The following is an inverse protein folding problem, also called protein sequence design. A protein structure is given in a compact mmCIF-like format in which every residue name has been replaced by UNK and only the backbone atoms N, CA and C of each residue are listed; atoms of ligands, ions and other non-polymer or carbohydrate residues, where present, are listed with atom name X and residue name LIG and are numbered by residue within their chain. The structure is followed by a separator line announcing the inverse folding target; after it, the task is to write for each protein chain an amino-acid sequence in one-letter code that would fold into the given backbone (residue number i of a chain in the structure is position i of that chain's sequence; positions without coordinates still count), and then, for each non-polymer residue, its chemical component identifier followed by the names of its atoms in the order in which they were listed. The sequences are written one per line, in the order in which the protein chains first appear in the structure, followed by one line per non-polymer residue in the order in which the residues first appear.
data_IF_343623936202
#
_entry.id   IF_343623936202
#
_cell.length_a   1.000
_cell.length_b   1.000
_cell.length_c   1.000
_cell.angle_alpha   90.00
_cell.angle_beta   90.00
_cell.angle_gamma   90.00
#
_symmetry.space_group_name_H-M   'P 1'
#
loop_
_entity.id
_entity.type
_entity.pdbx_description
1 polymer ?
#
# COMPACT_ATOMS: atom_id res chain seq x y z
N UNK A 1 23.12 -10.32 -20.28
CA UNK A 1 22.98 -9.12 -21.02
C UNK A 1 21.51 -8.92 -20.86
N UNK A 2 21.05 -8.51 -19.69
CA UNK A 2 19.64 -8.43 -19.37
C UNK A 2 19.39 -7.29 -20.10
N UNK A 3 17.84 -7.68 -20.29
CA UNK A 3 17.26 -6.37 -21.08
C UNK A 3 16.14 -5.49 -19.69
N UNK A 4 16.37 -5.15 -19.04
CA UNK A 4 15.89 -4.35 -17.65
C UNK A 4 14.74 -3.72 -19.01
N UNK A 5 13.30 -3.85 -18.58
CA UNK A 5 11.96 -3.65 -18.91
C UNK A 5 11.91 -2.02 -18.44
N UNK A 6 12.08 -1.11 -19.16
CA UNK A 6 12.59 0.32 -18.09
C UNK A 6 10.54 0.72 -18.87
N UNK A 7 9.92 0.70 -17.56
CA UNK A 7 8.64 1.00 -17.62
C UNK A 7 8.07 2.19 -17.88
N UNK A 8 8.57 3.25 -18.17
CA UNK A 8 8.80 4.61 -18.49
C UNK A 8 7.78 4.91 -20.08
N UNK A 9 7.98 4.16 -20.72
CA UNK A 9 7.61 4.84 -22.17
C UNK A 9 6.84 4.30 -23.10
N UNK A 10 5.65 3.86 -22.44
CA UNK A 10 4.19 3.07 -22.80
C UNK A 10 2.95 3.91 -22.62
N UNK A 11 2.85 5.01 -21.95
CA UNK A 11 1.82 6.08 -21.98
C UNK A 11 2.10 7.55 -22.67
N UNK A 12 1.60 7.42 -23.92
CA UNK A 12 1.70 8.56 -24.75
C UNK A 12 2.37 7.92 -26.25
N UNK A 13 0.89 7.59 -27.20
CA UNK A 13 1.00 7.98 -28.61
C UNK A 13 -0.53 7.48 -28.89
N UNK A 14 -1.54 8.07 -28.64
CA UNK A 14 -2.47 8.81 -29.58
C UNK A 14 -3.28 9.75 -30.32
N UNK A 15 -2.55 9.56 -31.39
CA UNK A 15 -2.01 10.67 -32.51
C UNK A 15 -3.29 11.69 -32.83
N UNK A 16 -4.02 12.73 -33.04
CA UNK A 16 -4.31 12.98 -33.66
C UNK A 16 -3.46 13.56 -35.36
N UNK A 17 -5.02 13.01 -35.86
CA UNK A 17 -5.10 13.67 -37.52
C UNK A 17 -6.59 13.21 -37.97
N UNK A 18 -7.71 14.06 -38.42
CA UNK A 18 -7.06 15.42 -38.69
C UNK A 18 -8.06 15.64 -40.38
N UNK A 19 -8.74 16.31 -40.71
CA UNK A 19 -9.47 16.16 -42.40
C UNK A 19 -11.01 17.19 -42.20
N UNK A 20 -10.96 18.38 -42.00
CA UNK A 20 -12.21 18.78 -42.53
C UNK A 20 -12.61 18.72 -44.30
N UNK A 21 -13.48 18.51 -44.79
CA UNK A 21 -13.81 19.48 -45.98
C UNK A 21 -15.53 19.30 -45.96
N UNK A 22 -16.18 20.57 -46.25
CA UNK A 22 -17.27 20.69 -47.16
C UNK A 22 -18.57 20.16 -47.73
N UNK A 23 -19.57 20.87 -47.57
CA UNK A 23 -20.79 21.48 -48.36
C UNK A 23 -21.65 20.73 -48.88
N UNK A 24 -22.86 20.71 -49.23
CA UNK A 24 -23.93 20.68 -50.03
C UNK A 24 -25.35 20.26 -49.33
N UNK A 25 -26.46 20.96 -49.47
CA UNK A 25 -27.57 21.42 -50.14
C UNK A 25 -28.96 20.55 -49.76
N UNK A 26 -29.88 21.27 -49.89
CA UNK A 26 -31.50 21.42 -49.59
C UNK A 26 -32.68 20.58 -49.54
N UNK A 27 -33.54 20.92 -49.17
CA UNK A 27 -34.87 20.57 -49.20
C UNK A 27 -35.52 20.69 -48.16
N UNK A 28 -36.35 21.53 -47.93
CA UNK A 28 -37.98 22.29 -48.09
C UNK A 28 -38.93 22.02 -47.42
N UNK A 29 -39.33 22.81 -46.49
CA UNK A 29 -41.51 22.19 -45.94
C UNK A 29 -41.32 22.39 -44.34
N UNK A 30 -41.42 23.89 -43.68
CA UNK A 30 -42.77 24.38 -43.20
C UNK A 30 -43.91 23.24 -42.76
N UNK A 31 -44.88 24.09 -42.25
CA UNK A 31 -44.88 25.44 -41.70
C UNK A 31 -45.68 25.18 -40.02
N UNK A 32 -46.09 26.08 -39.91
CA UNK A 32 -47.46 26.11 -38.74
C UNK A 32 -47.50 25.58 -37.54
N UNK A 33 -47.86 26.38 -36.44
CA UNK A 33 -48.99 26.17 -35.78
C UNK A 33 -49.03 25.76 -33.92
N UNK A 34 -48.55 26.74 -33.10
CA UNK A 34 -48.62 27.55 -31.88
C UNK A 34 -49.56 26.81 -31.08
N UNK A 35 -49.35 26.86 -29.54
CA UNK A 35 -49.91 26.66 -28.79
C UNK A 35 -50.10 26.36 -27.04
N UNK A 36 -49.55 27.33 -26.62
CA UNK A 36 -49.46 27.37 -25.24
C UNK A 36 -50.93 26.70 -24.22
N UNK A 37 -50.51 25.85 -23.36
CA UNK A 37 -50.62 26.07 -21.97
C UNK A 37 -50.66 24.73 -20.75
N UNK A 38 -50.27 25.08 -19.51
CA UNK A 38 -49.87 24.36 -18.60
C UNK A 38 -51.28 23.78 -17.98
N UNK A 39 -51.46 22.95 -17.08
CA UNK A 39 -51.88 22.54 -15.75
C UNK A 39 -51.76 21.51 -15.27
N UNK A 40 -50.95 21.58 -14.20
CA UNK A 40 -50.87 20.18 -13.32
C UNK A 40 -52.05 19.42 -13.05
N UNK A 41 -52.17 18.28 -12.39
CA UNK A 41 -52.50 17.53 -11.56
C UNK A 41 -52.30 16.29 -11.16
N UNK A 42 -52.35 15.99 -10.14
CA UNK A 42 -51.77 14.68 -9.50
C UNK A 42 -52.62 13.70 -9.58
N UNK A 43 -52.06 12.21 -9.46
CA UNK A 43 -52.59 11.25 -9.54
C UNK A 43 -51.37 9.68 -9.12
N UNK A 44 -51.80 9.80 -8.11
CA UNK A 44 -51.23 8.08 -7.36
C UNK A 44 -51.24 7.16 -7.88
N UNK A 45 -50.46 6.38 -7.82
CA UNK A 45 -50.93 4.30 -7.57
C UNK A 45 -50.84 3.70 -8.97
N UNK A 46 -49.54 3.05 -9.53
CA UNK A 46 -49.40 1.64 -9.53
C UNK A 46 -47.62 1.23 -9.67
N UNK A 47 -47.34 0.97 -8.64
CA UNK A 47 -46.00 -0.14 -8.66
C UNK A 47 -46.07 -1.00 -8.81
N UNK A 48 -46.28 -1.53 -10.47
CA UNK A 48 -45.45 -2.71 -11.05
C UNK A 48 -44.35 -2.98 -10.81
N UNK A 49 -44.08 -3.71 -10.04
CA UNK A 49 -42.39 -4.31 -9.89
C UNK A 49 -41.98 -4.72 -11.33
N UNK A 50 -41.17 -4.27 -11.67
CA UNK A 50 -40.30 -4.09 -12.56
C UNK A 50 -39.07 -5.20 -12.05
N UNK A 51 -39.43 -6.86 -12.48
CA UNK A 51 -38.31 -7.76 -12.22
C UNK A 51 -36.95 -7.38 -12.95
N UNK A 52 -36.03 -6.79 -12.11
CA UNK A 52 -35.22 -6.17 -12.96
C UNK A 52 -34.30 -7.50 -13.25
N UNK A 53 -34.15 -8.20 -14.40
CA UNK A 53 -33.02 -9.00 -15.01
C UNK A 53 -32.53 -10.03 -14.11
N UNK A 54 -32.44 -10.70 -13.71
CA UNK A 54 -31.74 -11.89 -12.52
C UNK A 54 -30.92 -12.48 -13.45
N UNK A 55 -29.61 -11.66 -14.03
CA UNK A 55 -28.36 -11.96 -14.52
C UNK A 55 -27.50 -11.42 -14.15
N UNK A 56 -26.12 -11.66 -13.79
CA UNK A 56 -24.89 -10.65 -13.71
C UNK A 56 -24.40 -9.30 -12.79
N UNK A 57 -24.88 -9.59 -11.69
CA UNK A 57 -23.38 -8.42 -10.38
C UNK A 57 -23.58 -9.72 -9.96
N UNK A 58 -22.11 -10.70 -10.35
CA UNK A 58 -21.77 -11.32 -8.97
C UNK A 58 -20.62 -10.60 -7.81
N UNK A 59 -20.99 -9.64 -7.23
CA UNK A 59 -20.03 -9.33 -6.27
C UNK A 59 -21.21 -8.17 -5.38
N UNK A 60 -20.51 -8.14 -4.14
CA UNK A 60 -21.17 -7.04 -3.19
C UNK A 60 -21.12 -5.86 -3.98
N UNK A 61 -21.99 -4.60 -3.01
CA UNK A 61 -22.36 -3.36 -3.65
C UNK A 61 -20.85 -2.69 -2.97
N UNK A 62 -20.33 -1.47 -3.68
CA UNK A 62 -19.44 -0.75 -3.41
C UNK A 62 -19.87 0.92 -3.37
N UNK A 63 -20.17 1.31 -2.17
CA UNK A 63 -20.71 1.93 -1.82
C UNK A 63 -19.63 3.13 -1.64
N UNK A 64 -19.93 4.45 -2.14
CA UNK A 64 -18.45 5.60 -2.35
C UNK A 64 -18.85 6.70 -0.62
N UNK A 65 -17.86 6.95 -0.34
CA UNK A 65 -17.46 7.93 0.20
C UNK A 65 -17.05 9.52 -0.03
N UNK A 66 -18.10 10.54 0.17
CA UNK A 66 -18.21 11.30 -0.75
C UNK A 66 -17.06 12.68 -0.28
N UNK A 67 -16.68 12.43 1.35
CA UNK A 67 -16.12 13.32 2.29
C UNK A 67 -14.65 12.13 2.51
N UNK A 68 -14.13 11.71 2.21
CA UNK A 68 -12.99 11.04 2.66
C UNK A 68 -11.50 11.71 3.09
N UNK A 69 -11.48 11.35 4.65
CA UNK A 69 -10.66 12.57 4.87
C UNK A 69 -8.99 12.16 4.25
N UNK A 70 -7.89 13.04 4.02
CA UNK A 70 -6.39 12.91 3.62
C UNK A 70 -5.96 12.11 5.05
N UNK A 71 -5.95 11.04 5.66
CA UNK A 71 -5.77 10.29 6.32
C UNK A 71 -6.17 9.12 6.18
N UNK A 72 -5.75 7.90 7.10
CA UNK A 72 -6.20 6.59 7.48
C UNK A 72 -8.01 6.41 8.02
N UNK A 73 -8.72 6.21 6.93
CA UNK A 73 -10.29 5.67 7.29
C UNK A 73 -10.69 4.92 7.86
N UNK A 74 -11.83 4.59 8.31
CA UNK A 74 -12.77 3.42 8.66
C UNK A 74 -13.25 3.12 7.03
N UNK A 75 -13.34 2.03 6.30
CA UNK A 75 -14.10 1.95 5.03
C UNK A 75 -15.38 1.36 5.07
N UNK A 76 -16.76 1.39 3.82
CA UNK A 76 -17.46 1.15 4.33
C UNK A 76 -18.07 0.04 4.35
N UNK A 77 -16.98 -1.24 4.51
CA UNK A 77 -17.50 -2.73 4.77
C UNK A 77 -15.85 -3.08 4.72
N UNK A 78 -16.51 -4.67 5.22
CA UNK A 78 -14.90 -5.24 5.47
C UNK A 78 -14.88 -6.47 4.23
N UNK A 79 -13.76 -6.55 4.20
CA UNK A 79 -13.31 -7.00 2.81
C UNK A 79 -13.88 -8.80 3.37
N UNK A 80 -14.49 -9.81 2.46
CA UNK A 80 -14.61 -11.07 2.51
C UNK A 80 -13.06 -11.62 1.63
N UNK A 81 -12.54 -12.61 2.08
CA UNK A 81 -11.87 -13.23 0.89
C UNK A 81 -11.67 -14.95 1.86
N UNK A 82 -11.22 -15.52 1.07
CA UNK A 82 -10.44 -17.23 0.90
C UNK A 82 -9.06 -17.46 1.34
N UNK A 83 -8.77 -17.28 2.38
CA UNK A 83 -7.35 -17.72 2.55
C UNK A 83 -6.65 -19.27 2.20
N UNK A 84 -6.20 -19.52 1.21
CA UNK A 84 -5.50 -20.97 0.93
C UNK A 84 -4.62 -21.12 1.94
N UNK A 85 -3.76 -22.96 2.41
CA UNK A 85 -3.11 -23.00 2.91
C UNK A 85 -1.72 -22.68 2.50
N UNK A 86 -1.09 -22.01 3.45
CA UNK A 86 0.66 -21.83 3.02
C UNK A 86 1.57 -22.55 2.22
N UNK A 87 2.29 -22.10 1.25
CA UNK A 87 3.25 -22.91 0.67
C UNK A 87 4.53 -22.38 0.85
N UNK A 88 5.68 -23.33 0.24
CA UNK A 88 7.12 -22.94 0.86
C UNK A 88 7.46 -22.53 -1.22
N UNK A 89 8.58 -21.87 -0.77
CA UNK A 89 8.93 -21.65 -2.14
C UNK A 89 10.82 -21.26 -1.97
N UNK A 90 11.65 -22.20 -1.43
CA UNK A 90 12.75 -21.68 -0.79
C UNK A 90 12.76 -21.27 0.44
N UNK A 91 13.31 -19.97 0.81
CA UNK A 91 13.20 -19.94 2.09
C UNK A 91 12.20 -18.85 2.60
N UNK A 92 11.26 -18.32 1.63
CA UNK A 92 10.02 -17.73 1.29
C UNK A 92 9.11 -18.72 1.79
N UNK A 93 7.62 -18.02 2.65
CA UNK A 93 6.75 -18.66 3.04
C UNK A 93 5.42 -17.56 2.11
N UNK A 94 4.38 -18.25 1.39
CA UNK A 94 3.47 -17.70 0.92
C UNK A 94 1.97 -17.92 0.90
N UNK A 95 1.53 -17.03 1.27
CA UNK A 95 -0.26 -17.52 1.65
C UNK A 95 -1.11 -17.22 0.65
N UNK A 96 -1.58 -17.44 -0.28
CA UNK A 96 -2.47 -17.04 -1.08
C UNK A 96 -4.19 -17.20 -0.87
N UNK A 97 -4.17 -15.36 -1.04
CA UNK A 97 -5.53 -15.23 0.07
C UNK A 97 -6.51 -14.90 -1.85
N UNK A 98 -7.65 -15.39 -1.86
CA UNK A 98 -8.25 -14.84 -2.50
C UNK A 98 -10.09 -14.51 -2.61
N UNK A 99 -10.30 -13.02 -3.01
CA UNK A 99 -11.47 -12.69 -3.18
C UNK A 99 -11.74 -12.01 -4.40
N UNK A 100 -13.33 -11.46 -4.09
CA UNK A 100 -13.96 -11.37 -5.10
C UNK A 100 -13.41 -9.84 -5.94
N UNK A 101 -13.33 -9.88 -7.59
CA UNK A 101 -12.71 -8.50 -8.01
C UNK A 101 -13.09 -7.15 -7.50
N UNK A 102 -12.32 -6.32 -6.86
CA UNK A 102 -12.80 -4.82 -6.38
C UNK A 102 -11.82 -3.80 -6.63
N UNK A 103 -12.03 -2.47 -6.35
CA UNK A 103 -11.10 -1.42 -6.92
C UNK A 103 -10.12 -1.34 -5.56
N UNK A 104 -9.26 -1.13 -6.31
CA UNK A 104 -7.51 -0.10 -5.50
C UNK A 104 -7.05 1.05 -6.55
N UNK A 105 -6.01 1.44 -5.45
CA UNK A 105 -5.88 2.83 -5.86
C UNK A 105 -3.66 2.69 -6.28
N UNK A 106 -3.72 3.18 -7.26
CA UNK A 106 -2.09 2.77 -7.76
C UNK A 106 -1.43 4.24 -7.41
N UNK A 107 -0.21 4.11 -6.25
CA UNK A 107 0.16 5.53 -6.73
C UNK A 107 1.25 5.22 -7.04
N UNK A 108 1.34 6.13 -7.75
CA UNK A 108 2.82 6.80 -8.40
C UNK A 108 3.63 8.04 -8.86
N UNK A 109 3.57 8.70 -7.88
CA UNK A 109 3.94 10.50 -7.26
C UNK A 109 4.27 10.76 -6.06
N UNK A 110 4.26 11.39 -5.90
CA UNK A 110 4.31 12.36 -4.47
C UNK A 110 2.67 13.29 -4.27
N UNK A 111 1.80 12.98 -5.19
CA UNK A 111 0.45 13.94 -5.29
C UNK A 111 -0.36 13.52 -5.88
N UNK A 112 -2.18 14.20 -5.43
CA UNK A 112 -3.34 12.90 -4.98
C UNK A 112 -3.81 12.77 -6.69
N UNK A 113 -2.90 14.17 -7.58
CA UNK A 113 -3.19 13.48 -9.04
C UNK A 113 -2.54 12.68 -9.87
N UNK A 114 -1.08 11.72 -8.83
CA UNK A 114 -0.46 10.76 -9.29
C UNK A 114 -1.44 9.66 -8.48
N UNK A 115 -2.71 9.21 -7.87
CA UNK A 115 -3.20 8.36 -7.69
C UNK A 115 -4.31 7.88 -8.82
N UNK A 116 -4.26 6.70 -9.49
CA UNK A 116 -4.91 6.07 -10.10
C UNK A 116 -5.83 5.17 -9.14
N UNK A 117 -7.17 5.47 -9.55
CA UNK A 117 -8.23 4.76 -9.04
C UNK A 117 -8.49 3.82 -10.41
N UNK A 118 -8.40 2.40 -10.20
CA UNK A 118 -8.28 1.03 -10.62
C UNK A 118 -9.63 -0.05 -10.24
N UNK A 119 -10.97 0.45 -11.29
CA UNK A 119 -11.77 -0.36 -11.06
C UNK A 119 -11.35 -1.86 -11.85
N UNK A 120 -12.10 -2.89 -11.27
CA UNK A 120 -11.80 -4.36 -11.73
C UNK A 120 -12.41 -4.27 -13.22
N UNK A 121 -12.04 -5.14 -14.73
CA UNK A 121 -12.59 -5.02 -15.84
C UNK A 121 -14.14 -6.01 -15.63
N UNK A 122 -13.66 -6.55 -15.02
CA UNK A 122 -15.49 -7.85 -15.04
C UNK A 122 -15.22 -8.08 -13.53
N UNK A 123 -16.12 -8.09 -13.15
CA UNK A 123 -17.00 -8.87 -11.64
C UNK A 123 -16.68 -10.64 -11.39
N UNK A 124 -16.25 -11.27 -12.96
CA UNK A 124 -16.29 -12.60 -13.24
C UNK A 124 -14.45 -13.11 -13.04
N UNK A 125 -14.04 -13.27 -11.68
CA UNK A 125 -12.69 -13.27 -11.56
C UNK A 125 -12.26 -13.14 -9.69
N UNK A 126 -11.25 -13.18 -9.42
CA UNK A 126 -10.88 -13.04 -8.40
C UNK A 126 -9.99 -12.25 -8.42
N UNK A 127 -9.83 -11.16 -7.21
CA UNK A 127 -8.54 -10.39 -6.14
C UNK A 127 -7.96 -11.41 -6.02
N UNK A 128 -6.71 -11.80 -6.49
CA UNK A 128 -5.98 -12.38 -5.98
C UNK A 128 -4.67 -11.83 -5.62
N UNK A 129 -4.72 -12.42 -4.02
CA UNK A 129 -3.58 -11.95 -3.11
C UNK A 129 -2.65 -12.75 -3.12
N UNK A 130 -1.92 -12.38 -2.80
CA UNK A 130 -0.67 -13.31 -1.44
C UNK A 130 0.32 -12.08 -0.67
N UNK A 131 0.56 -12.65 0.51
CA UNK A 131 1.52 -12.30 1.43
C UNK A 131 2.45 -13.24 1.57
N UNK A 132 4.05 -13.23 1.22
CA UNK A 132 5.41 -13.17 1.83
C UNK A 132 5.90 -12.87 2.94
N UNK A 133 6.92 -13.76 3.56
CA UNK A 133 7.32 -13.89 4.45
C UNK A 133 8.74 -14.88 4.87
N UNK A 134 9.51 -14.31 5.46
CA UNK A 134 10.89 -15.28 5.77
C UNK A 134 10.12 -16.28 7.01
N UNK A 135 10.22 -17.56 6.52
CA UNK A 135 9.62 -19.03 7.56
C UNK A 135 10.46 -18.85 8.73
N UNK A 136 11.62 -18.30 9.03
CA UNK A 136 12.25 -18.38 10.11
C UNK A 136 12.09 -17.40 11.37
N UNK A 137 11.90 -15.53 11.08
CA UNK A 137 11.62 -14.78 11.32
C UNK A 137 10.52 -14.72 11.66
N UNK A 138 9.67 -14.49 10.62
CA UNK A 138 7.79 -14.69 10.77
C UNK A 138 7.83 -12.95 9.90
N UNK A 139 9.06 -12.48 9.60
CA UNK A 139 8.65 -11.37 9.10
C UNK A 139 8.38 -10.98 7.60
N UNK A 140 6.88 -10.65 7.44
CA UNK A 140 6.96 -10.00 5.88
C UNK A 140 7.75 -9.17 5.02
N UNK A 141 7.84 -9.78 3.89
CA UNK A 141 9.02 -8.78 2.96
C UNK A 141 8.38 -8.12 2.28
N UNK A 142 7.79 -6.56 2.63
CA UNK A 142 7.62 -6.18 1.91
C UNK A 142 8.29 -5.11 0.99
N UNK A 143 8.66 -5.99 -0.12
CA UNK A 143 9.56 -5.19 -1.49
C UNK A 143 9.08 -5.30 -2.67
N UNK A 144 9.16 -4.23 -3.61
CA UNK A 144 8.78 -4.57 -5.05
C UNK A 144 9.88 -5.79 -5.61
N UNK A 145 9.04 -6.71 -5.50
CA UNK A 145 9.33 -8.35 -6.16
C UNK A 145 9.31 -8.33 -7.84
N UNK A 146 8.68 -7.48 -8.13
CA UNK A 146 9.03 -7.85 -10.12
C UNK A 146 7.98 -9.22 -10.16
N UNK A 147 7.17 -9.42 -9.27
CA UNK A 147 7.02 -10.82 -9.41
C UNK A 147 5.88 -11.70 -10.71
N UNK A 148 5.91 -12.57 -10.87
CA UNK A 148 5.22 -13.00 -12.34
C UNK A 148 4.01 -14.37 -11.73
N UNK A 149 2.74 -14.05 -12.19
CA UNK A 149 1.92 -15.23 -11.62
C UNK A 149 1.69 -15.39 -13.54
N UNK A 150 1.72 -17.02 -13.01
CA UNK A 150 0.93 -17.64 -14.80
C UNK A 150 -0.30 -18.63 -13.87
N UNK A 151 -1.28 -18.36 -14.55
CA UNK A 151 -2.31 -19.25 -14.40
C UNK A 151 -2.33 -20.77 -15.68
N UNK A 152 -2.90 -21.68 -15.09
CA UNK A 152 -3.51 -22.62 -16.00
C UNK A 152 -4.52 -23.45 -15.75
N UNK A 153 -5.51 -23.91 -16.58
CA UNK A 153 -6.40 -25.09 -16.30
C UNK A 153 -6.62 -25.91 -16.84
N UNK A 154 -6.43 -27.08 -16.45
CA UNK A 154 -6.39 -28.68 -17.03
C UNK A 154 -5.03 -28.49 -18.09
N UNK A 155 -4.02 -28.06 -17.49
CA UNK A 155 -2.74 -27.98 -18.10
C UNK A 155 -2.62 -26.99 -19.56
N UNK A 156 -3.25 -26.37 -19.96
CA UNK A 156 -3.43 -24.82 -20.57
C UNK A 156 -3.38 -23.74 -19.79
N UNK A 157 -2.87 -22.61 -20.45
CA UNK A 157 -2.46 -21.29 -19.99
C UNK A 157 -3.59 -21.06 -20.19
N UNK A 158 -4.23 -20.15 -18.97
CA UNK A 158 -4.83 -18.85 -19.26
C UNK A 158 -4.58 -17.73 -18.82
N UNK A 159 -4.86 -16.92 -19.89
CA UNK A 159 -4.59 -15.21 -20.07
C UNK A 159 -2.97 -15.51 -20.39
N UNK A 160 -2.51 -13.95 -19.99
CA UNK A 160 -1.17 -13.51 -19.97
C UNK A 160 -0.72 -13.78 -18.51
N UNK A 161 1.22 -14.01 -18.53
CA UNK A 161 1.81 -13.98 -17.01
C UNK A 161 0.81 -12.87 -16.57
N UNK A 162 1.18 -12.08 -15.57
CA UNK A 162 0.65 -10.96 -15.00
C UNK A 162 1.97 -10.51 -13.82
N UNK A 163 2.26 -9.27 -13.42
CA UNK A 163 2.67 -9.18 -12.47
C UNK A 163 1.69 -8.28 -11.11
N UNK A 164 1.57 -8.95 -9.92
CA UNK A 164 1.14 -8.65 -8.69
C UNK A 164 1.80 -7.31 -8.12
N UNK A 165 0.77 -5.85 -7.99
CA UNK A 165 1.30 -4.67 -7.01
C UNK A 165 1.40 -5.41 -5.73
N UNK A 166 2.70 -4.57 -5.23
CA UNK A 166 2.62 -4.40 -3.89
C UNK A 166 1.73 -3.47 -3.44
N UNK A 167 1.15 -4.10 -2.44
CA UNK A 167 -0.81 -3.34 -1.29
C UNK A 167 -0.30 -3.30 -0.49
N UNK A 168 -1.03 -1.75 0.05
CA UNK A 168 -1.14 -2.59 1.79
C UNK A 168 -3.04 -2.00 1.55
N UNK A 169 -3.39 -2.79 2.74
CA UNK A 169 -5.16 -2.76 3.37
C UNK A 169 -4.57 -3.27 5.01
N UNK A 170 -5.67 -2.33 5.37
CA UNK A 170 -5.59 -1.94 6.84
C UNK A 170 -6.05 -3.59 7.37
N UNK A 171 -6.73 -4.85 6.77
CA UNK A 171 -6.72 -5.89 7.12
C UNK A 171 -6.27 -7.04 7.03
N UNK A 172 -5.27 -6.66 6.01
CA UNK A 172 -3.95 -8.00 5.71
C UNK A 172 -3.07 -7.18 5.53
N UNK A 173 -2.56 -5.43 5.67
CA UNK A 173 -1.17 -5.52 5.85
C UNK A 173 -0.86 -4.96 4.47
N UNK A 174 0.86 -5.53 4.33
CA UNK A 174 1.12 -5.30 3.30
C UNK A 174 0.94 -7.04 2.81
N UNK A 175 1.21 -6.93 1.40
CA UNK A 175 0.52 -7.95 0.65
C UNK A 175 1.01 -7.38 -1.12
N UNK A 176 0.61 -8.50 -2.13
CA UNK A 176 0.80 -8.45 -3.50
C UNK A 176 -0.98 -8.85 -3.63
N UNK A 177 -1.10 -7.84 -4.61
CA UNK A 177 -2.46 -8.54 -5.22
C UNK A 177 -2.53 -7.64 -7.17
N UNK A 178 -3.76 -8.33 -7.64
CA UNK A 178 -4.48 -7.32 -8.45
C UNK A 178 -5.95 -8.24 -8.83
N UNK A 179 -6.47 -7.88 -9.92
CA UNK A 179 -7.95 -8.34 -9.99
C UNK A 179 -7.17 -9.36 -11.44
N UNK A 180 -7.70 -10.56 -11.64
CA UNK A 180 -7.38 -11.78 -12.50
C UNK A 180 -8.96 -12.61 -12.70
N UNK A 181 -9.00 -11.98 -14.41
CA UNK A 181 -10.37 -12.48 -14.92
C UNK A 181 -10.25 -13.97 -15.05
N UNK A 182 -11.89 -14.75 -14.79
CA UNK A 182 -12.07 -15.67 -14.71
C UNK A 182 -12.66 -16.05 -15.83
N UNK A 183 -12.81 -16.57 -16.99
CA UNK A 183 -14.21 -16.98 -17.80
C UNK A 183 -15.06 -18.18 -17.54
N UNK A 184 -14.30 -19.12 -16.59
CA UNK A 184 -14.88 -20.55 -16.60
C UNK A 184 -15.06 -20.91 -15.13
N UNK A 185 -15.68 -21.94 -14.93
CA UNK A 185 -15.58 -22.36 -13.58
C UNK A 185 -14.60 -23.43 -13.86
N UNK A 186 -13.71 -23.97 -12.55
CA UNK A 186 -12.91 -24.96 -12.51
C UNK A 186 -12.03 -24.76 -11.73
N UNK A 187 -10.91 -25.85 -11.87
CA UNK A 187 -9.43 -25.71 -10.54
C UNK A 187 -8.82 -25.21 -11.43
N UNK A 188 -8.13 -24.26 -11.07
CA UNK A 188 -6.72 -22.95 -11.37
C UNK A 188 -5.25 -23.57 -10.71
N UNK A 189 -4.39 -23.57 -11.90
CA UNK A 189 -2.81 -23.78 -11.16
C UNK A 189 -2.32 -22.73 -11.10
N UNK A 190 -2.00 -22.44 -10.27
CA UNK A 190 -1.03 -21.07 -10.14
C UNK A 190 0.16 -20.82 -10.05
N UNK A 191 0.83 -20.18 -10.70
CA UNK A 191 2.84 -20.23 -10.48
C UNK A 191 2.64 -18.94 -10.22
N UNK A 192 3.40 -19.06 -9.38
CA UNK A 192 4.17 -17.53 -8.82
C UNK A 192 5.82 -17.60 -8.76
N UNK A 193 6.29 -16.71 -9.49
CA UNK A 193 7.69 -16.34 -9.81
C UNK A 193 8.10 -15.24 -9.06
N UNK A 194 8.94 -15.69 -7.85
CA UNK A 194 9.50 -14.60 -7.25
C UNK A 194 11.25 -14.55 -7.46
N UNK A 195 11.66 -13.43 -7.91
CA UNK A 195 13.21 -12.94 -8.34
C UNK A 195 13.24 -12.61 -7.02
N UNK A 196 14.58 -12.46 -6.68
CA UNK A 196 15.52 -11.93 -5.62
C UNK A 196 15.14 -10.84 -4.49
N UNK A 197 15.21 -10.41 -3.51
CA UNK A 197 14.86 -9.16 -2.90
C UNK A 197 15.60 -7.81 -3.49
N UNK A 198 15.07 -6.70 -4.14
CA UNK A 198 15.23 -5.70 -3.86
C UNK A 198 16.07 -5.04 -2.86
N UNK A 199 15.67 -4.83 -1.55
CA UNK A 199 16.35 -4.43 -0.90
C UNK A 199 17.53 -4.66 0.58
N UNK A 200 18.16 -4.25 0.73
CA UNK A 200 19.22 -4.38 1.62
C UNK A 200 18.61 -5.11 2.83
N UNK A 201 19.07 -6.31 3.19
CA UNK A 201 19.18 -7.37 4.36
C UNK A 201 19.99 -7.54 5.34
N UNK A 202 19.49 -7.33 6.63
CA UNK A 202 20.64 -7.52 7.55
C UNK A 202 19.93 -8.24 8.36
N UNK A 203 20.80 -8.91 10.00
CA UNK A 203 20.06 -9.68 11.32
C UNK A 203 20.37 -11.28 10.22
N UNK A 204 19.18 -11.79 10.82
CA UNK A 204 19.13 -13.17 10.03
C UNK A 204 18.74 -13.09 8.53
N UNK A 205 18.33 -11.97 8.12
CA UNK A 205 18.28 -11.79 6.66
C UNK A 205 19.22 -11.95 5.70
N UNK A 206 20.36 -11.49 6.38
CA UNK A 206 21.44 -11.47 5.71
C UNK A 206 22.21 -12.22 4.64
N UNK A 207 22.29 -11.92 3.43
CA UNK A 207 22.82 -12.82 2.48
C UNK A 207 21.48 -14.36 2.05
N UNK A 208 20.26 -13.54 1.98
CA UNK A 208 19.51 -14.73 2.00
C UNK A 208 18.34 -13.69 1.12
N UNK A 209 17.71 -14.92 0.43
CA UNK A 209 16.63 -14.20 -0.81
C UNK A 209 17.35 -13.52 -1.78
N UNK A 210 18.11 -14.19 -2.36
CA UNK A 210 19.27 -13.45 -3.64
C UNK A 210 19.70 -14.39 -4.81
N UNK A 211 18.29 -15.68 -4.73
CA UNK A 211 17.94 -16.04 -5.78
C UNK A 211 16.52 -16.21 -6.30
N UNK A 212 16.07 -16.54 -7.03
CA UNK A 212 14.92 -16.72 -7.42
C UNK A 212 13.83 -18.11 -7.10
N UNK A 213 13.04 -17.89 -6.64
CA UNK A 213 12.08 -19.33 -6.42
C UNK A 213 10.67 -18.79 -6.87
N UNK A 214 10.12 -20.50 -7.10
CA UNK A 214 8.61 -20.56 -7.62
C UNK A 214 7.90 -21.12 -6.55
N UNK A 215 6.69 -20.68 -6.24
CA UNK A 215 5.52 -21.31 -5.54
C UNK A 215 4.29 -21.75 -6.59
N UNK A 216 3.96 -22.78 -6.15
CA UNK A 216 2.60 -23.03 -6.83
C UNK A 216 1.59 -23.63 -5.65
N UNK A 217 0.04 -22.97 -6.32
CA UNK A 217 -0.68 -23.01 -5.33
C UNK A 217 -1.99 -23.59 -6.45
N UNK A 218 -3.19 -24.46 -5.67
CA UNK A 218 -4.50 -24.54 -6.23
C UNK A 218 -5.73 -23.79 -5.79
N UNK A 219 -6.65 -23.66 -6.57
CA UNK A 219 -7.98 -23.18 -6.21
C UNK A 219 -9.07 -23.55 -6.96
N UNK A 220 -10.30 -24.17 -6.50
CA UNK A 220 -11.25 -24.08 -7.11
C UNK A 220 -12.26 -22.82 -7.23
N UNK A 221 -12.34 -22.52 -8.33
CA UNK A 221 -13.50 -21.03 -9.11
C UNK A 221 -14.60 -21.56 -9.57
N UNK A 222 -15.80 -21.81 -8.93
CA UNK A 222 -17.12 -22.26 -8.81
C UNK A 222 -18.25 -20.72 -8.32
N UNK A 223 -19.49 -21.48 -8.46
CA UNK A 223 -20.40 -20.58 -7.46
C UNK A 223 -20.23 -20.60 -6.38
N UNK A 224 -19.92 -21.57 -5.52
CA UNK A 224 -20.12 -21.61 -3.78
C UNK A 224 -18.79 -20.55 -3.50
N UNK A 225 -17.60 -20.60 -4.44
CA UNK A 225 -16.54 -19.42 -4.32
C UNK A 225 -17.19 -18.16 -4.38
N UNK A 226 -17.77 -17.92 -5.32
CA UNK A 226 -18.16 -16.99 -5.56
C UNK A 226 -19.07 -16.02 -4.68
N UNK A 227 -19.65 -16.64 -4.02
CA UNK A 227 -21.13 -16.60 -3.16
C UNK A 227 -20.33 -16.28 -1.87
N UNK A 228 -19.97 -17.07 -1.63
CA UNK A 228 -18.49 -17.03 -0.03
C UNK A 228 -18.20 -15.75 -0.07
N UNK A 229 -17.39 -15.51 -0.97
CA UNK A 229 -16.38 -14.50 -1.54
C UNK A 229 -16.67 -13.10 -1.28
N UNK A 230 -17.77 -12.88 -1.71
CA UNK A 230 -18.96 -11.88 -1.80
C UNK A 230 -19.63 -11.58 -0.47
N UNK A 231 -19.64 -12.10 0.24
CA UNK A 231 -20.53 -12.28 1.38
C UNK A 231 -19.83 -11.21 2.36
N UNK A 232 -20.24 -10.18 2.12
CA UNK A 232 -19.16 -8.67 3.39
C UNK A 232 -20.00 -8.32 4.48
N UNK A 233 -19.18 -7.56 5.37
CA UNK A 233 -20.27 -6.96 6.45
C UNK A 233 -19.98 -5.80 5.68
N UNK A 234 -21.14 -4.84 5.88
CA UNK A 234 -21.05 -3.48 5.84
C UNK A 234 -20.96 -2.91 7.31
N UNK A 235 -20.58 -1.72 7.23
CA UNK A 235 -20.59 -0.94 8.43
C UNK A 235 -21.93 0.28 8.53
N UNK A 236 -21.54 0.51 9.96
CA UNK A 236 -22.96 1.75 10.29
C UNK A 236 -22.43 2.81 8.87
N UNK A 237 -22.92 3.75 8.23
CA UNK A 237 -22.62 4.40 7.38
C UNK A 237 -22.23 6.14 8.57
N UNK A 238 -22.56 5.82 9.27
CA UNK A 238 -22.14 6.88 10.44
C UNK A 238 -20.23 6.87 10.63
N UNK A 239 -19.79 5.80 10.36
CA UNK A 239 -18.55 5.23 10.80
C UNK A 239 -18.04 5.46 9.55
N UNK A 240 -18.42 5.82 8.23
CA UNK A 240 -17.33 5.57 7.00
C UNK A 240 -16.70 6.95 7.13
N UNK A 241 -15.33 6.71 6.94
CA UNK A 241 -14.46 8.19 6.87
C UNK A 241 -14.38 8.50 8.17
N UNK A 242 -14.55 7.91 9.42
CA UNK A 242 -13.90 8.28 10.96
C UNK A 242 -12.41 7.55 10.75
N UNK A 243 -11.44 8.73 11.16
CA UNK A 243 -10.39 8.34 11.43
C UNK A 243 -9.55 7.60 12.20
N UNK A 244 -10.02 6.44 11.81
CA UNK A 244 -9.52 5.02 12.94
C UNK A 244 -9.38 3.93 11.32
N UNK A 245 -8.75 2.43 11.79
CA UNK A 245 -8.57 1.89 11.14
C UNK A 245 -9.20 0.44 11.36
N UNK A 246 -9.81 -0.81 10.50
CA UNK A 246 -10.13 -1.79 10.95
C UNK A 246 -8.82 -2.46 11.86
N UNK A 247 -9.14 -3.31 12.44
CA UNK A 247 -8.52 -4.62 13.50
C UNK A 247 -7.89 -5.59 11.66
N UNK A 248 -6.60 -5.70 11.74
CA UNK A 248 -6.00 -6.85 11.04
C UNK A 248 -7.07 -8.03 11.31
N UNK A 249 -7.32 -8.69 9.84
CA UNK A 249 -7.85 -9.89 10.11
C UNK A 249 -7.11 -11.04 10.37
N UNK A 250 -7.40 -11.58 11.58
CA UNK A 250 -6.46 -12.98 12.01
C UNK A 250 -6.70 -13.80 10.94
N UNK A 251 -5.75 -14.71 10.29
CA UNK A 251 -5.49 -15.76 9.58
C UNK A 251 -4.64 -17.04 10.35
N UNK A 252 -5.36 -18.19 10.87
CA UNK A 252 -4.11 -19.45 11.17
C UNK A 252 -2.93 -19.25 10.36
N UNK A 253 -1.86 -19.28 11.14
CA UNK A 253 -0.54 -19.53 10.25
C UNK A 253 -0.23 -18.32 9.06
N UNK A 254 -0.54 -17.12 9.19
CA UNK A 254 -0.42 -15.87 8.04
C UNK A 254 -0.17 -14.74 9.16
N UNK A 255 1.55 -14.26 9.23
CA UNK A 255 1.55 -13.35 9.89
C UNK A 255 1.14 -11.98 9.83
N UNK A 256 0.81 -10.85 10.12
CA UNK A 256 0.56 -10.16 9.91
C UNK A 256 1.67 -8.72 9.69
N UNK A 257 1.86 -7.51 8.75
CA UNK A 257 3.05 -6.98 8.29
C UNK A 257 2.96 -5.85 9.57
N UNK A 258 2.97 -6.57 11.40
CA UNK A 258 3.18 -5.23 12.13
C UNK A 258 4.75 -4.91 12.24
N UNK A 259 4.84 -4.16 12.81
CA UNK A 259 6.24 -3.45 12.62
C UNK A 259 5.86 -3.55 14.11
N UNK A 260 7.26 -3.45 14.75
CA UNK A 260 7.46 -3.28 16.53
C UNK A 260 7.06 -2.42 16.75
N UNK A 261 6.78 -2.84 18.67
CA UNK A 261 6.13 -1.58 19.47
C UNK A 261 7.64 -0.39 19.84
N UNK A 262 7.34 0.92 19.89
CA UNK A 262 8.38 2.14 20.25
C UNK A 262 9.39 1.99 21.22
N UNK A 263 9.16 0.70 22.16
CA UNK A 263 10.50 0.48 23.10
C UNK A 263 10.79 -0.31 22.42
N UNK A 264 10.74 -1.43 21.98
CA UNK A 264 11.44 -2.03 20.98
C UNK A 264 12.86 -2.48 20.37
N UNK A 265 12.50 -0.83 19.63
CA UNK A 265 13.81 -0.40 19.34
C UNK A 265 15.07 0.68 20.21
N UNK A 266 16.15 -0.01 19.88
CA UNK A 266 17.15 0.23 21.02
C UNK A 266 18.10 1.75 19.99
N UNK A 267 18.81 2.15 21.26
CA UNK A 267 19.69 3.55 20.68
C UNK A 267 18.70 4.99 21.39
N UNK A 268 19.21 5.63 20.61
CA UNK A 268 18.84 6.78 21.17
C UNK A 268 17.70 7.65 20.29
N UNK A 269 16.00 7.35 20.74
CA UNK A 269 14.97 7.62 19.96
C UNK A 269 14.90 9.33 19.85
N UNK A 270 14.91 9.87 18.69
CA UNK A 270 14.70 11.25 18.43
C UNK A 270 13.11 11.79 18.44
N UNK A 271 13.16 12.71 19.35
CA UNK A 271 11.65 13.51 19.84
C UNK A 271 11.24 14.75 18.74
N UNK A 272 9.97 14.49 18.45
CA UNK A 272 9.51 15.47 17.69
C UNK A 272 9.70 16.99 18.36
N UNK A 273 9.19 17.93 17.57
CA UNK A 273 8.72 19.48 17.48
C UNK A 273 7.56 19.63 17.54
N UNK A 274 7.04 20.64 18.68
CA UNK A 274 5.81 21.28 18.60
C UNK A 274 5.64 21.97 17.60
N UNK A 275 4.50 22.87 17.67
CA UNK A 275 4.30 23.82 16.61
C UNK A 275 5.33 25.24 16.57
N UNK A 276 5.07 25.26 18.03
CA UNK A 276 6.32 26.51 18.40
C UNK A 276 7.72 25.86 17.94
N UNK A 277 8.22 24.79 17.89
CA UNK A 277 9.43 24.10 17.41
C UNK A 277 10.34 23.99 18.67
N UNK A 278 9.72 23.47 19.95
CA UNK A 278 9.91 23.48 21.52
C UNK A 278 9.40 21.86 21.13
N UNK A 279 10.71 20.94 21.89
CA UNK A 279 10.83 19.88 22.46
C UNK A 279 9.54 19.12 22.51
N UNK A 280 8.94 18.16 22.14
CA UNK A 280 7.82 17.55 22.72
C UNK A 280 8.60 16.80 24.16
N UNK A 281 8.05 17.65 25.49
CA UNK A 281 8.59 16.68 26.50
C UNK A 281 8.16 15.02 26.64
N UNK A 282 9.30 14.09 26.93
CA UNK A 282 8.74 12.57 26.92
C UNK A 282 9.21 12.04 26.13
N UNK A 283 9.59 10.54 26.18
CA UNK A 283 9.81 9.67 25.50
C UNK A 283 8.63 9.05 24.81
N UNK A 284 8.18 9.24 23.65
CA UNK A 284 6.97 8.25 22.75
C UNK A 284 7.31 7.09 23.08
N UNK A 285 6.02 6.89 23.88
CA UNK A 285 5.31 5.31 24.35
C UNK A 285 4.95 4.53 23.59
N UNK A 286 3.94 5.08 22.86
CA UNK A 286 3.15 4.43 21.49
C UNK A 286 3.21 5.03 19.83
N UNK A 287 3.30 4.38 19.25
CA UNK A 287 2.75 4.88 17.82
C UNK A 287 1.81 6.45 17.95
N UNK A 288 0.72 6.47 18.58
CA UNK A 288 -0.16 7.70 18.03
C UNK A 288 0.95 8.80 18.73
N UNK A 289 1.99 8.54 19.60
CA UNK A 289 2.67 9.70 20.20
C UNK A 289 3.71 10.27 19.48
N UNK A 290 3.98 9.40 18.08
CA UNK A 290 5.15 9.50 17.01
C UNK A 290 4.92 10.63 16.49
N UNK A 291 5.74 11.22 15.50
CA UNK A 291 5.96 12.43 14.67
C UNK A 291 5.48 11.99 13.71
N UNK A 292 4.16 13.12 12.82
CA UNK A 292 3.80 12.62 11.46
C UNK A 292 4.34 13.32 10.38
N UNK A 293 3.68 12.80 9.76
CA UNK A 293 3.64 13.24 8.31
C UNK A 293 2.91 12.79 7.41
N UNK A 294 1.76 13.01 6.59
CA UNK A 294 0.68 12.52 5.82
C UNK A 294 -0.03 11.74 6.66
N UNK A 295 -0.28 11.55 8.02
CA UNK A 295 -0.49 10.68 8.87
C UNK A 295 0.13 9.50 8.75
N UNK A 296 1.43 9.27 8.16
CA UNK A 296 2.21 8.27 8.78
C UNK A 296 3.12 8.91 10.05
N UNK A 297 3.16 7.50 10.62
CA UNK A 297 4.15 7.73 12.03
C UNK A 297 5.49 7.38 11.71
N UNK A 298 5.92 7.91 12.31
CA UNK A 298 7.93 8.02 12.28
C UNK A 298 8.54 7.59 13.65
N UNK A 299 8.80 6.68 13.53
CA UNK A 299 10.39 6.42 14.73
C UNK A 299 11.50 6.87 14.02
N UNK A 300 11.85 7.21 14.95
CA UNK A 300 13.80 7.46 14.37
C UNK A 300 14.44 7.45 15.32
N UNK A 301 15.72 6.40 15.46
CA UNK A 301 16.83 6.38 16.46
C UNK A 301 18.03 6.31 15.84
N UNK A 302 19.06 6.46 16.80
CA UNK A 302 19.92 6.66 16.80
C UNK A 302 20.90 5.34 17.05
N UNK A 303 21.23 4.95 16.33
CA UNK A 303 21.88 3.40 17.17
C UNK A 303 23.60 3.84 17.06
N UNK A 304 24.13 3.08 18.47
CA UNK A 304 26.01 3.25 18.87
C UNK A 304 26.31 2.57 18.24
N UNK A 305 27.75 2.57 18.08
CA UNK A 305 28.81 2.31 16.96
C UNK A 305 28.48 0.52 17.33
N UNK A 306 28.47 -0.01 18.71
CA UNK A 306 28.30 -1.09 18.92
C UNK A 306 27.12 -2.12 18.52
N UNK A 307 26.20 -1.50 18.12
CA UNK A 307 24.82 -2.10 17.79
C UNK A 307 25.20 -2.83 16.30
N UNK A 308 24.22 -4.36 16.48
CA UNK A 308 24.81 -5.11 15.15
C UNK A 308 24.26 -4.69 13.86
N UNK A 309 23.76 -3.13 14.03
CA UNK A 309 23.02 -3.26 12.35
C UNK A 309 24.35 -1.39 11.96
N UNK A 310 24.66 -1.51 12.67
CA UNK A 310 26.10 -0.15 11.96
C UNK A 310 27.03 -0.97 11.44
N UNK A 311 26.93 -2.30 11.37
CA UNK A 311 28.71 -3.37 11.13
C UNK A 311 29.98 -2.70 11.49
N UNK A 312 29.89 -2.42 12.98
CA UNK A 312 30.87 -1.62 13.48
C UNK A 312 31.48 -0.13 13.13
N UNK A 313 30.85 0.41 12.09
CA UNK A 313 31.62 1.73 11.22
C UNK A 313 30.49 3.35 12.19
N UNK A 314 30.80 3.25 13.50
CA UNK A 314 30.19 4.47 13.56
C UNK A 314 28.65 4.23 14.23
N UNK A 315 28.30 5.49 14.37
CA UNK A 315 26.99 5.52 14.87
C UNK A 315 25.67 5.35 13.43
N UNK A 316 24.62 4.89 13.58
CA UNK A 316 23.56 4.93 12.44
C UNK A 316 22.52 5.51 12.51
N UNK A 317 21.65 6.08 11.70
CA UNK A 317 20.53 6.53 11.72
C UNK A 317 19.06 5.04 11.10
N UNK A 318 18.72 5.30 12.26
CA UNK A 318 17.34 4.31 11.81
C UNK A 318 16.11 4.94 11.63
N UNK A 319 15.04 5.08 10.36
CA UNK A 319 13.97 5.35 10.37
C UNK A 319 12.80 4.55 10.32
N UNK A 320 12.13 4.07 11.07
CA UNK A 320 10.95 3.12 10.39
C UNK A 320 9.21 3.92 10.42
N UNK A 321 9.07 4.38 9.36
CA UNK A 321 8.29 4.94 9.16
C UNK A 321 6.92 3.76 8.60
N UNK A 322 5.30 4.03 9.44
CA UNK A 322 4.48 3.15 9.67
C UNK A 322 2.86 3.87 9.52
N UNK A 323 2.19 2.87 9.23
CA UNK A 323 0.45 3.32 9.54
C UNK A 323 0.29 3.82 11.02
N UNK A 324 -0.40 4.50 11.38
CA UNK A 324 -1.05 5.06 13.13
C UNK A 324 -1.61 4.31 13.65
N UNK A 325 -2.37 3.11 13.22
CA UNK A 325 -2.78 2.24 14.21
C UNK A 325 -2.60 0.93 14.14
N UNK A 326 -2.19 0.56 13.04
CA UNK A 326 -2.01 -0.82 12.68
C UNK A 326 -0.31 -0.87 12.52
N UNK A 327 0.37 -0.13 12.60
CA UNK A 327 2.19 -0.02 12.45
C UNK A 327 2.77 -0.89 11.54
N UNK A 328 1.81 -0.87 9.96
CA UNK A 328 2.05 -1.07 8.72
C UNK A 328 2.98 -0.81 8.52
N UNK A 329 4.19 -1.40 7.92
CA UNK A 329 5.45 -0.90 7.28
C UNK A 329 5.43 -0.26 6.03
N UNK A 330 6.04 1.08 6.14
CA UNK A 330 5.56 2.00 4.03
C UNK A 330 6.98 1.63 3.69
N UNK A 331 6.90 0.71 3.00
CA UNK A 331 7.92 0.31 2.05
C UNK A 331 7.87 1.67 0.47
N UNK A 332 9.12 0.93 -0.14
CA UNK A 332 8.95 2.01 -1.47
C UNK A 332 9.15 3.63 -1.26
N UNK A 333 9.32 4.35 0.08
CA UNK A 333 9.85 5.40 0.05
C UNK A 333 11.01 5.88 -0.39
N UNK A 334 11.09 7.17 -0.48
CA UNK A 334 12.41 8.20 -0.49
C UNK A 334 12.76 9.11 0.77
N UNK A 335 14.13 8.71 1.34
CA UNK A 335 13.77 9.70 2.56
C UNK A 335 15.19 10.50 2.13
N UNK A 336 15.18 11.06 2.76
CA UNK A 336 16.78 11.93 3.19
C UNK A 336 16.75 12.43 4.49
N UNK A 337 17.75 12.57 5.50
CA UNK A 337 18.04 13.00 6.63
C UNK A 337 19.41 14.27 6.17
N UNK A 338 18.80 15.65 6.87
CA UNK A 338 19.63 16.63 7.21
C UNK A 338 19.56 17.12 8.39
N UNK A 339 21.22 17.09 8.80
CA UNK A 339 21.11 17.25 10.10
C UNK A 339 21.97 19.02 10.56
N UNK A 340 21.63 19.89 11.45
CA UNK A 340 21.79 20.83 11.99
C UNK A 340 22.18 20.82 12.97
N UNK A 341 23.50 21.52 13.39
CA UNK A 341 23.59 22.29 15.12
C UNK A 341 23.99 23.95 14.65
N UNK A 342 22.66 24.54 15.63
CA UNK A 342 22.57 25.88 15.53
C UNK A 342 22.30 26.70 14.52
N UNK A 343 21.42 26.04 13.39
CA UNK A 343 20.97 26.50 12.28
C UNK A 343 21.95 26.40 11.35
N UNK A 344 22.87 25.79 11.61
CA UNK A 344 24.30 25.34 10.47
C UNK A 344 24.21 23.78 10.37
N UNK A 345 24.12 23.45 8.81
CA UNK A 345 24.28 22.22 8.32
C UNK A 345 26.16 21.34 9.25
N UNK A 346 25.09 20.02 9.99
CA UNK A 346 26.52 19.25 9.86
C UNK A 346 27.27 18.58 8.65
N UNK A 347 26.18 17.76 8.27
CA UNK A 347 26.82 17.69 6.97
C UNK A 347 26.92 18.53 5.68
N UNK A 348 28.13 17.83 4.66
CA UNK A 348 27.79 18.45 3.56
C UNK A 348 26.80 18.52 2.63
N UNK A 349 25.85 17.12 2.35
CA UNK A 349 25.01 17.35 1.77
C UNK A 349 23.94 16.51 2.35
N UNK A 350 22.46 16.45 2.26
CA UNK A 350 21.72 15.35 3.40
C UNK A 350 22.13 13.92 2.76
N UNK A 351 21.77 13.28 3.82
CA UNK A 351 22.05 11.43 4.13
C UNK A 351 20.91 10.90 3.62
N UNK A 352 21.07 10.56 2.68
CA UNK A 352 19.91 9.51 1.91
C UNK A 352 19.47 8.23 3.20
N UNK A 353 18.36 7.58 2.85
CA UNK A 353 18.01 6.70 4.10
C UNK A 353 17.56 5.20 2.74
N UNK A 354 18.52 4.41 3.02
CA UNK A 354 18.11 3.15 2.57
C UNK A 354 17.21 1.97 3.12
N UNK A 355 16.11 1.88 1.86
CA UNK A 355 15.23 0.58 2.32
C UNK A 355 15.91 -0.56 3.16
N UNK A 356 15.85 -0.74 3.64
CA UNK A 356 16.34 -2.15 4.42
C UNK A 356 15.18 -3.33 5.14
N UNK A 357 15.52 -4.35 5.33
CA UNK A 357 14.79 -5.63 6.31
C UNK A 357 15.78 -6.35 6.99
N UNK A 358 15.09 -6.16 8.20
CA UNK A 358 16.00 -7.08 9.43
C UNK A 358 14.92 -8.01 9.83
N UNK A 359 15.31 -9.17 10.47
CA UNK A 359 14.12 -9.93 11.20
C UNK A 359 13.84 -9.90 12.59
N UNK A 360 14.16 -8.33 13.19
CA UNK A 360 13.56 -8.01 14.31
C UNK A 360 12.74 -6.75 14.17
N UNK A 361 13.31 -6.01 13.32
CA UNK A 361 12.96 -5.01 13.55
C UNK A 361 11.67 -4.78 12.01
N UNK A 362 11.88 -5.53 11.13
CA UNK A 362 11.15 -5.59 10.01
C UNK A 362 11.78 -4.58 8.91
N UNK A 363 10.76 -3.97 8.13
CA UNK A 363 11.00 -2.83 7.33
C UNK A 363 11.76 -1.94 7.91
N UNK A 364 12.70 -1.03 7.41
CA UNK A 364 13.43 0.40 7.58
C UNK A 364 13.69 0.96 7.05
N UNK A 365 14.33 2.20 7.45
CA UNK A 365 15.29 3.07 5.98
C UNK A 365 16.38 3.39 7.26
N UNK A 366 17.25 2.94 6.98
CA UNK A 366 18.81 3.00 7.33
C UNK A 366 20.08 4.06 6.90
N UNK A 367 20.83 4.59 7.86
CA UNK A 367 22.12 5.04 7.16
C UNK A 367 23.25 5.24 8.04
N UNK A 368 24.24 4.70 7.98
CA UNK A 368 25.62 4.90 8.53
C UNK A 368 25.86 6.30 8.44
N UNK A 369 26.17 7.15 10.01
CA UNK A 369 26.55 8.60 10.40
C UNK A 369 28.26 8.22 10.86
N UNK A 370 28.79 7.68 10.17
CA UNK A 370 30.20 7.62 10.66
C UNK A 370 31.23 8.61 10.71
N UNK A 371 30.76 9.35 9.66
CA UNK A 371 31.28 10.79 9.18
C UNK A 371 30.74 11.80 9.91
N UNK A 372 30.03 11.90 10.78
CA UNK A 372 28.59 12.82 11.68
C UNK A 372 28.88 12.79 12.75
N UNK A 373 29.31 13.86 13.31
CA UNK A 373 30.02 14.46 15.39
C UNK A 373 28.45 14.63 15.19
N UNK A 374 27.32 13.33 15.45
CA UNK A 374 26.13 14.18 16.14
C UNK A 374 26.26 14.27 17.54
N UNK A 375 25.41 15.34 18.03
CA UNK A 375 25.52 15.39 19.54
C UNK A 375 24.03 15.66 19.83
N UNK A 376 23.65 15.44 21.29
CA UNK A 376 22.98 16.23 21.96
C UNK A 376 22.12 18.06 21.34
N UNK A 377 20.60 18.23 21.29
CA UNK A 377 20.32 19.28 20.64
C UNK A 377 20.06 19.27 18.97
N UNK A 378 20.96 18.59 18.77
CA UNK A 378 21.27 18.53 17.08
C UNK A 378 19.78 18.15 16.58
N UNK A 379 19.42 19.34 15.32
CA UNK A 379 18.58 18.88 15.22
C UNK A 379 18.24 18.34 13.68
N UNK A 380 17.56 16.84 13.47
CA UNK A 380 17.40 16.12 12.40
C UNK A 380 15.88 15.58 11.55
N UNK A 381 15.97 16.97 10.16
CA UNK A 381 15.28 17.12 9.50
C UNK A 381 14.97 15.64 8.40
N UNK A 382 13.70 15.16 8.75
CA UNK A 382 13.46 14.24 7.37
C UNK A 382 12.83 14.30 6.57
N UNK A 383 13.05 14.60 5.16
CA UNK A 383 12.86 14.89 4.44
C UNK A 383 12.35 14.05 3.28
N UNK A 384 11.11 13.55 3.12
CA UNK A 384 10.21 12.73 2.63
C UNK A 384 10.37 12.97 1.05
N UNK A 385 10.92 12.61 0.11
CA UNK A 385 11.41 12.82 -1.21
C UNK A 385 10.57 12.14 -2.13
N UNK A 386 9.71 10.90 -1.60
CA UNK A 386 8.85 10.50 -2.46
C UNK A 386 7.68 9.21 -1.31
N UNK A 387 6.66 10.10 -1.69
CA UNK A 387 5.34 8.57 -0.32
C UNK A 387 5.79 6.99 -0.94
N UNK A 388 5.08 6.36 0.11
CA UNK A 388 5.24 4.94 -0.51
C UNK A 388 4.42 4.41 -1.59
N UNK A 389 5.38 4.09 -2.63
CA UNK A 389 5.19 4.07 -4.02
C UNK A 389 4.07 2.86 -3.97
N UNK A 390 3.02 2.45 -3.47
CA UNK A 390 2.64 1.08 -3.35
C UNK A 390 0.92 1.28 -3.20
N UNK A 391 0.28 0.45 -3.87
CA UNK A 391 -0.78 0.18 -4.20
C UNK A 391 -1.66 0.66 -3.04
N UNK A 392 -3.20 0.53 -2.73
CA UNK A 392 -3.85 1.01 -1.32
C UNK A 392 -5.91 0.31 -1.79
N UNK A 393 -5.96 -0.39 -0.83
CA UNK A 393 -7.40 -0.54 -0.49
C UNK A 393 -7.67 0.32 -0.02
N UNK A 394 -9.49 0.63 -0.06
CA UNK A 394 -10.13 1.42 0.58
C UNK A 394 -9.78 1.97 1.85
N UNK A 395 -9.64 3.34 2.79
CA UNK A 395 -9.56 3.62 3.70
C UNK A 395 -7.88 4.09 4.32
N UNK A 396 -7.16 3.44 2.99
CA UNK A 396 -5.82 4.03 2.91
C UNK A 396 -5.64 4.81 1.61
N UNK A 397 -6.56 4.56 0.63
CA UNK A 397 -6.54 5.49 -0.54
C UNK A 397 -6.09 6.88 -0.99
N UNK A 398 -6.81 7.61 0.26
CA UNK A 398 -6.14 8.76 0.52
C UNK A 398 -4.95 9.72 1.13
N UNK A 399 -4.40 8.39 1.79
CA UNK A 399 -3.64 8.55 3.21
C UNK A 399 -1.74 8.40 2.39
N UNK A 400 -0.87 8.66 3.25
CA UNK A 400 0.31 9.08 3.00
C UNK A 400 0.63 9.41 1.37
N UNK A 401 0.44 10.48 0.88
CA UNK A 401 0.07 11.54 -0.38
C UNK A 401 1.07 12.66 0.14
N UNK A 402 0.60 13.43 0.50
CA UNK A 402 1.35 14.66 1.04
C UNK A 402 2.34 14.61 2.32
N UNK A 403 3.55 14.67 2.15
CA UNK A 403 4.54 14.37 3.42
C UNK A 403 5.51 15.64 3.36
N UNK A 404 4.80 16.53 4.48
CA UNK A 404 5.92 17.33 4.68
C UNK A 404 6.87 17.11 5.30
N UNK A 405 7.93 17.70 5.24
CA UNK A 405 9.90 17.15 6.32
C UNK A 405 9.15 17.28 7.64
N UNK A 406 9.64 16.31 8.41
CA UNK A 406 9.72 16.00 9.72
C UNK A 406 10.82 16.72 10.47
N UNK A 407 10.36 17.73 11.43
CA UNK A 407 11.90 18.34 12.32
C UNK A 407 11.62 16.82 13.82
N UNK A 408 13.05 16.69 14.06
CA UNK A 408 13.13 15.87 14.78
C UNK A 408 14.32 16.41 15.81
N UNK A 409 14.52 15.98 16.83
CA UNK A 409 15.65 16.56 18.01
C UNK A 409 16.31 15.50 18.64
N UNK A 410 17.67 15.53 18.75
CA UNK A 410 18.60 14.66 19.52
C UNK A 410 18.23 14.82 21.01
N UNK A 411 17.64 14.01 21.55
CA UNK A 411 17.07 14.29 23.44
C UNK A 411 18.88 14.68 23.75
N UNK A 412 18.36 15.97 24.83
CA UNK A 412 19.61 15.60 25.93
C UNK A 412 19.70 14.46 26.63
N UNK A 413 20.61 13.89 27.12
CA UNK A 413 20.62 12.97 27.39
C UNK A 413 19.44 12.48 28.23
N UNK A 414 18.67 11.19 28.53
CA UNK A 414 19.11 10.47 29.74
C UNK A 414 20.14 9.53 29.39
N UNK A 415 20.64 9.69 29.68
CA UNK A 415 21.98 8.22 29.77
C UNK A 415 21.29 7.47 30.72
N UNK A 416 20.25 6.63 30.22
CA UNK A 416 20.01 5.16 31.21
C UNK A 416 21.50 4.09 30.98
N UNK A 417 22.27 4.41 31.48
CA UNK A 417 23.20 3.86 31.79
C UNK A 417 22.57 3.03 32.67
N UNK A 418 22.29 1.55 32.27
CA UNK A 418 22.83 -0.08 33.19
C UNK A 418 22.38 -0.76 32.32
#
# INVERSE_FOLDING_TARGET
MGHEIDRRTFVGWGAATGGLALAGCLGLGGDDGNGEKQNESDGEGNETGEESDETANVGPRLPEIEDKPDAVYVPTHRESMRALEPVAAGDYRLAPMLSYPHPFWLVTGDGEDDVQHVPPDQMRGVHMMFALWDAETGVILPVDSGNVVRLSRDGERVGSPQSMWPMLSQEMGFHFGDNVPLEEDGTYTVEVELPPLSARTTGDLAGRFDESETATFEFDYDQDFRETVSDVDYFDEQRWGERSALEPMAHDHVPYSRLPEVDAFPGTLLVGTDESGEIREGRPESTAELPRSGDAAFLATVLESDHRLTGGDGRSLLVSPRTPYNRVPLPNMSLDATIERDGESVTAEPVSLEQTIDGEYGLHYGASLEDVDLRAGDTVTLTIRSPPQVARHQGYDTAFLEMPPIELRVPEGSDDAE
#
